data_IF_852478020040
#
_entry.id   IF_852478020040
#
_cell.length_a   1.000
_cell.length_b   1.000
_cell.length_c   1.000
_cell.angle_alpha   90.00
_cell.angle_beta   90.00
_cell.angle_gamma   90.00
#
_symmetry.space_group_name_H-M   'P 1'
#
loop_
_entity.id
_entity.type
_entity.pdbx_description
1 polymer ?
#
# COMPACT_ATOMS: atom_id res chain seq x y z
N UNK A 1 -2.10 -24.41 -53.77
CA UNK A 1 -1.48 -23.53 -53.28
C UNK A 1 -2.32 -22.52 -52.29
N UNK A 2 -2.29 -22.53 -50.82
CA UNK A 2 -1.74 -22.19 -49.92
C UNK A 2 -1.98 -23.25 -48.80
N UNK A 3 -0.87 -23.61 -48.16
CA UNK A 3 -1.43 -24.15 -46.86
C UNK A 3 -1.03 -23.26 -46.29
N UNK A 4 -2.02 -22.67 -44.96
CA UNK A 4 -1.63 -21.66 -44.44
C UNK A 4 -1.45 -22.14 -42.66
N UNK A 5 -0.99 -22.51 -42.10
CA UNK A 5 -0.29 -22.91 -40.77
C UNK A 5 -0.19 -22.13 -39.75
N UNK A 6 -1.15 -22.36 -38.99
CA UNK A 6 -1.52 -21.99 -38.10
C UNK A 6 0.07 -21.65 -36.56
N UNK A 7 0.50 -20.81 -36.33
CA UNK A 7 1.73 -21.01 -35.80
C UNK A 7 1.52 -19.56 -35.01
N UNK A 8 1.41 -20.18 -33.50
CA UNK A 8 2.09 -18.91 -32.18
C UNK A 8 1.13 -18.72 -31.44
N UNK A 9 0.49 -18.79 -30.33
CA UNK A 9 1.52 -18.33 -29.07
C UNK A 9 0.87 -19.39 -28.25
N UNK A 10 1.80 -20.12 -27.11
CA UNK A 10 1.29 -20.75 -26.16
C UNK A 10 1.82 -19.41 -25.23
N UNK A 11 0.51 -18.79 -24.47
CA UNK A 11 0.71 -17.77 -23.62
C UNK A 11 1.36 -18.19 -22.57
N UNK A 12 2.70 -17.97 -22.24
CA UNK A 12 3.22 -18.00 -20.70
C UNK A 12 2.75 -17.67 -19.75
N UNK A 13 1.37 -18.32 -19.23
CA UNK A 13 1.24 -18.35 -18.07
C UNK A 13 2.04 -18.03 -17.11
N UNK A 14 2.92 -17.05 -16.75
CA UNK A 14 4.13 -16.87 -15.56
C UNK A 14 2.84 -16.78 -14.28
N UNK A 15 3.54 -17.30 -13.47
CA UNK A 15 2.67 -17.84 -12.09
C UNK A 15 2.87 -16.45 -11.35
N UNK A 16 2.04 -15.75 -11.04
CA UNK A 16 1.79 -14.54 -10.14
C UNK A 16 1.91 -14.94 -9.20
N UNK A 17 3.51 -14.79 -8.76
CA UNK A 17 3.93 -15.19 -7.50
C UNK A 17 3.25 -13.75 -6.67
N UNK A 18 2.32 -14.20 -5.56
CA UNK A 18 1.74 -13.50 -4.69
C UNK A 18 3.51 -12.46 -4.57
N UNK A 19 3.61 -11.54 -4.51
CA UNK A 19 4.69 -10.71 -3.37
C UNK A 19 3.89 -10.31 -2.45
N UNK A 20 4.26 -11.43 -1.50
CA UNK A 20 3.57 -10.93 0.08
C UNK A 20 4.89 -10.30 0.90
N UNK A 21 6.06 -9.47 -0.28
CA UNK A 21 7.06 -8.80 0.39
C UNK A 21 5.15 -7.60 1.57
N UNK A 22 5.49 -7.19 2.79
CA UNK A 22 5.05 -6.50 3.59
C UNK A 22 4.45 -5.11 2.91
N UNK A 23 4.75 -4.97 1.67
CA UNK A 23 4.43 -3.24 1.33
C UNK A 23 4.26 -2.35 2.68
N UNK A 24 4.99 -1.64 2.98
CA UNK A 24 5.23 -0.87 3.95
C UNK A 24 4.41 0.62 2.80
N UNK A 25 2.94 0.72 3.38
CA UNK A 25 1.84 1.86 2.71
C UNK A 25 1.75 2.84 3.55
N UNK A 26 2.07 3.97 3.51
CA UNK A 26 1.84 5.24 4.01
C UNK A 26 0.23 5.65 4.06
N UNK A 27 -0.11 6.10 5.34
CA UNK A 27 -1.33 6.93 5.76
C UNK A 27 -0.98 8.43 5.42
N UNK A 28 -2.63 8.34 4.81
CA UNK A 28 -2.94 10.06 4.12
C UNK A 28 -4.50 10.58 4.55
N UNK A 29 -4.66 11.48 4.61
CA UNK A 29 -5.78 12.28 4.82
C UNK A 29 -6.53 13.15 3.85
N UNK A 30 -7.43 13.16 3.35
CA UNK A 30 -8.00 14.09 2.85
C UNK A 30 -8.99 14.72 3.18
N UNK A 31 -8.76 15.97 4.12
CA UNK A 31 -10.18 16.87 4.74
C UNK A 31 -10.74 17.42 3.78
N UNK A 32 -10.77 17.59 2.83
CA UNK A 32 -11.93 17.55 1.80
C UNK A 32 -13.54 16.81 2.10
N UNK A 33 -13.26 15.64 2.28
CA UNK A 33 -13.86 14.60 2.20
C UNK A 33 -14.31 13.82 3.60
N UNK A 34 -13.19 14.32 4.55
CA UNK A 34 -13.02 13.46 5.46
C UNK A 34 -12.77 12.48 5.42
N UNK A 35 -11.53 11.50 5.05
CA UNK A 35 -11.34 10.35 4.31
C UNK A 35 -9.85 10.11 4.65
N UNK A 36 -10.04 8.83 5.44
CA UNK A 36 -8.67 8.42 5.44
C UNK A 36 -8.14 7.37 4.55
N UNK A 37 -6.98 7.02 3.94
CA UNK A 37 -6.29 6.27 3.01
C UNK A 37 -5.18 6.23 2.94
N UNK A 38 -4.91 4.54 2.65
CA UNK A 38 -3.02 4.19 2.63
C UNK A 38 -2.70 4.60 1.24
N UNK A 39 -1.62 4.97 0.91
CA UNK A 39 -0.73 5.47 -0.38
C UNK A 39 -0.04 3.47 -0.95
N UNK A 40 -0.35 3.57 -2.23
CA UNK A 40 -1.23 3.98 -2.93
C UNK A 40 -2.47 3.52 -2.83
N UNK A 41 -3.56 4.10 -3.27
CA UNK A 41 -4.72 3.99 -2.51
C UNK A 41 -5.30 2.70 -1.95
N UNK A 42 -5.58 2.71 -1.08
CA UNK A 42 -6.40 1.37 -0.53
C UNK A 42 -7.01 1.98 0.95
N UNK A 43 -8.26 0.96 1.24
CA UNK A 43 -9.41 1.71 2.35
C UNK A 43 -8.01 1.25 3.89
N UNK A 44 -8.16 1.86 4.47
CA UNK A 44 -7.70 2.12 5.92
C UNK A 44 -8.84 1.43 6.85
N UNK A 45 -8.20 0.40 7.33
CA UNK A 45 -9.00 -0.47 8.61
C UNK A 45 -8.18 -0.54 10.19
N UNK A 46 -8.80 -0.07 11.09
CA UNK A 46 -8.66 -0.35 12.28
C UNK A 46 -7.85 1.11 12.50
N UNK A 47 -8.11 2.51 11.96
CA UNK A 47 -7.50 3.49 12.54
C UNK A 47 -7.71 3.64 13.83
N UNK A 48 -6.70 3.92 14.87
CA UNK A 48 -7.12 4.70 16.22
C UNK A 48 -7.01 6.26 16.41
N UNK A 49 -7.63 6.38 17.41
CA UNK A 49 -6.80 7.80 17.87
C UNK A 49 -5.39 8.03 17.94
N UNK A 50 -4.37 7.01 18.69
CA UNK A 50 -3.31 7.19 18.57
C UNK A 50 -2.49 7.33 17.48
N UNK A 51 -3.14 6.64 16.45
CA UNK A 51 -2.87 6.50 14.93
C UNK A 51 -2.52 7.95 14.29
N UNK A 52 -3.95 8.72 14.60
CA UNK A 52 -4.58 9.80 14.23
C UNK A 52 -4.00 10.85 14.47
N UNK A 53 -3.58 10.72 15.89
CA UNK A 53 -2.47 12.09 16.76
C UNK A 53 -1.43 12.10 15.89
N UNK A 54 -0.51 10.80 16.36
CA UNK A 54 0.78 10.70 15.29
C UNK A 54 1.01 11.20 13.83
N UNK A 55 0.01 10.78 13.29
CA UNK A 55 -0.31 11.25 12.06
C UNK A 55 -0.18 12.92 11.55
N UNK A 56 -1.19 13.20 12.36
CA UNK A 56 -0.78 15.12 12.34
C UNK A 56 -0.13 15.55 13.03
N UNK A 57 1.03 14.98 14.09
CA UNK A 57 2.42 15.49 14.61
C UNK A 57 3.32 15.17 13.08
N UNK A 58 3.11 14.39 12.80
CA UNK A 58 4.18 14.06 11.79
C UNK A 58 4.03 13.78 10.19
N UNK A 59 2.97 14.57 9.70
CA UNK A 59 2.65 14.44 8.29
C UNK A 59 3.60 15.59 7.63
N UNK A 60 3.83 16.47 7.57
CA UNK A 60 5.14 17.33 7.22
C UNK A 60 6.41 16.43 7.78
N UNK A 61 6.78 15.42 9.01
CA UNK A 61 8.03 14.53 8.90
C UNK A 61 7.84 13.56 8.56
N UNK A 62 7.72 13.05 7.32
CA UNK A 62 7.33 11.58 6.70
C UNK A 62 6.46 10.74 6.89
N UNK A 63 5.59 11.14 7.69
CA UNK A 63 3.80 10.67 8.33
C UNK A 63 4.12 9.30 9.02
N UNK A 64 3.09 8.70 9.20
CA UNK A 64 3.02 7.40 9.95
C UNK A 64 2.67 6.45 8.23
N UNK A 65 2.98 4.99 8.81
CA UNK A 65 2.91 4.15 7.70
C UNK A 65 2.27 2.90 8.31
N UNK A 66 1.94 1.96 7.29
CA UNK A 66 2.03 0.68 8.18
C UNK A 66 2.92 -0.52 7.36
N UNK A 67 3.16 -1.65 7.85
CA UNK A 67 3.46 -2.53 7.30
C UNK A 67 3.89 -3.96 8.42
N UNK A 68 3.26 -4.91 7.91
CA UNK A 68 2.62 -6.17 8.47
C UNK A 68 1.76 -5.93 9.94
N UNK A 69 0.92 -5.16 9.63
CA UNK A 69 -0.24 -4.40 10.42
C UNK A 69 0.11 -3.76 11.48
N UNK A 70 0.78 -3.46 11.42
CA UNK A 70 2.29 -2.83 12.51
C UNK A 70 2.44 -0.87 12.07
N UNK A 71 1.55 -0.28 12.97
CA UNK A 71 1.68 1.46 12.48
C UNK A 71 3.04 1.57 12.78
N UNK A 72 3.64 2.46 12.21
CA UNK A 72 4.99 2.59 12.46
C UNK A 72 5.13 4.11 11.48
N UNK A 73 6.59 4.86 12.73
CA UNK A 73 6.62 6.30 11.62
C UNK A 73 7.33 6.08 10.15
N UNK A 74 6.35 6.85 9.26
CA UNK A 74 7.48 6.01 7.80
C UNK A 74 8.50 6.37 7.88
N UNK A 75 9.45 7.49 8.40
CA UNK A 75 11.01 7.96 8.42
C UNK A 75 11.95 7.13 9.45
N UNK A 76 11.48 6.22 10.16
CA UNK A 76 12.23 5.38 11.46
C UNK A 76 11.89 3.88 11.21
N UNK A 77 10.82 3.65 10.94
CA UNK A 77 10.53 2.47 10.67
C UNK A 77 10.29 1.81 12.25
N UNK A 78 10.09 2.86 13.14
CA UNK A 78 9.99 2.66 14.79
C UNK A 78 8.36 2.51 15.04
N UNK A 79 8.03 1.33 15.84
CA UNK A 79 6.54 1.48 16.08
C UNK A 79 5.87 2.95 16.86
N UNK A 80 4.46 2.67 16.37
CA UNK A 80 3.58 3.96 17.32
C UNK A 80 3.54 3.41 18.30
N UNK A 81 3.65 4.18 19.50
CA UNK A 81 3.70 3.88 20.96
C UNK A 81 2.25 4.35 21.85
#
# INVERSE_FOLDING_TARGET
>A
MLLVTILIGVLLAAPVHPQTDSVQRKLGYNPNYDVWYLMPPAQVQNLTPTVMKEYQRTKDDGGVCIKDNIWIYCRTGKPLN
#
